data_IF_209817792269
#
_entry.id   IF_209817792269
#
_cell.length_a   1.000
_cell.length_b   1.000
_cell.length_c   1.000
_cell.angle_alpha   90.00
_cell.angle_beta   90.00
_cell.angle_gamma   90.00
#
_symmetry.space_group_name_H-M   'P 1'
#
loop_
_entity.id
_entity.type
_entity.pdbx_description
1 polymer ?
#
# COMPACT_ATOMS: atom_id res chain seq x y z
N UNK A 1 -9.57 -3.83 8.27
CA UNK A 1 -10.20 -3.85 6.89
C UNK A 1 -10.25 -4.89 6.26
N UNK A 2 -11.01 -5.03 5.47
CA UNK A 2 -10.90 -6.45 4.57
C UNK A 2 -10.24 -5.67 3.72
N UNK A 3 -8.92 -6.66 2.89
CA UNK A 3 -8.40 -6.53 1.43
C UNK A 3 -8.87 -5.61 0.71
N UNK A 4 -10.15 -6.33 0.10
CA UNK A 4 -10.86 -5.55 -0.87
C UNK A 4 -10.96 -4.19 -0.75
N UNK A 5 -11.80 -3.84 0.44
CA UNK A 5 -12.09 -2.82 1.12
C UNK A 5 -10.70 -1.59 0.92
N UNK A 6 -9.68 -1.80 1.22
CA UNK A 6 -8.42 -0.97 1.60
C UNK A 6 -7.67 -0.94 0.23
N UNK A 7 -7.88 -1.73 -0.60
CA UNK A 7 -7.56 -1.80 -1.91
C UNK A 7 -8.84 -0.60 -2.66
N UNK A 8 -9.66 -0.45 -2.33
CA UNK A 8 -10.88 0.24 -3.25
C UNK A 8 -10.81 1.55 -2.57
N UNK A 9 -9.99 1.45 -1.18
CA UNK A 9 -9.95 2.76 -0.78
C UNK A 9 -8.78 4.06 -1.29
N UNK A 10 -7.81 2.96 -1.23
CA UNK A 10 -6.44 3.39 -2.29
C UNK A 10 -6.96 4.13 -3.36
N UNK A 11 -7.70 3.26 -4.24
CA UNK A 11 -8.20 3.26 -5.41
C UNK A 11 -9.08 4.67 -5.71
N UNK A 12 -9.88 5.14 -4.69
CA UNK A 12 -10.87 6.52 -4.61
C UNK A 12 -10.80 7.42 -3.89
N UNK A 13 -10.20 7.29 -2.54
CA UNK A 13 -9.94 8.34 -1.73
C UNK A 13 -8.92 9.65 -2.41
N UNK A 14 -9.15 10.55 -2.39
CA UNK A 14 -8.23 11.57 -3.11
C UNK A 14 -6.83 11.87 -2.26
N UNK A 15 -6.88 11.14 -0.80
CA UNK A 15 -5.14 11.10 -0.60
C UNK A 15 -4.20 10.77 -1.44
N UNK A 16 -4.73 10.12 -2.27
CA UNK A 16 -3.73 9.13 -3.05
C UNK A 16 -3.40 9.70 -4.08
N UNK A 17 -1.94 9.75 -4.57
CA UNK A 17 -2.20 10.22 -6.47
C UNK A 17 -2.56 9.44 -7.48
N UNK A 18 -2.27 10.14 -8.77
CA UNK A 18 -3.46 9.63 -9.85
C UNK A 18 -2.29 8.47 -10.42
N UNK A 19 -1.07 8.73 -10.03
CA UNK A 19 -0.28 7.27 -10.57
C UNK A 19 -0.24 6.58 -9.61
N UNK A 20 -0.48 6.65 -8.61
CA UNK A 20 -0.30 4.97 -7.10
C UNK A 20 -2.50 4.60 -7.90
N UNK A 21 -2.82 5.10 -8.22
CA UNK A 21 -4.20 4.71 -8.62
C UNK A 21 -4.41 4.02 -9.41
N UNK A 22 -3.41 4.78 -10.91
CA UNK A 22 -3.75 3.81 -12.07
C UNK A 22 -2.63 2.83 -11.88
N UNK A 23 -1.42 2.51 -10.69
CA UNK A 23 -1.12 1.23 -10.64
C UNK A 23 -1.81 0.56 -10.05
N UNK A 24 -2.51 0.61 -9.37
CA UNK A 24 -3.85 -0.22 -8.37
C UNK A 24 -4.77 -0.62 -9.59
N UNK A 25 -5.35 0.67 -10.00
CA UNK A 25 -6.47 0.14 -11.19
C UNK A 25 -5.84 -0.89 -12.03
N UNK A 26 -4.73 -0.69 -12.46
CA UNK A 26 -3.91 -2.05 -13.26
C UNK A 26 -3.95 -3.24 -12.93
N UNK A 27 -3.91 -3.34 -11.72
CA UNK A 27 -4.01 -5.16 -11.28
C UNK A 27 -5.59 -5.40 -11.12
N UNK A 28 -6.67 -4.92 -11.59
CA UNK A 28 -8.45 -5.16 -11.66
C UNK A 28 -8.51 -6.07 -12.67
N UNK A 29 -8.64 -7.60 -11.22
CA UNK A 29 -9.11 -8.97 -12.01
C UNK A 29 -7.98 -9.63 -11.28
N UNK A 30 -6.65 -8.86 -11.01
CA UNK A 30 -5.65 -9.97 -9.90
C UNK A 30 -5.88 -9.79 -8.95
N UNK A 31 -6.74 -11.07 -7.80
CA UNK A 31 -7.02 -11.23 -6.63
C UNK A 31 -5.72 -11.01 -5.68
N UNK A 32 -4.52 -12.16 -6.22
CA UNK A 32 -4.08 -12.66 -6.15
C UNK A 32 -2.45 -11.50 -5.56
N UNK A 33 -2.37 -10.95 -6.53
CA UNK A 33 -1.90 -9.63 -6.43
C UNK A 33 -2.44 -8.68 -5.95
N UNK A 34 -3.96 -8.04 -5.81
CA UNK A 34 -3.84 -6.92 -4.88
C UNK A 34 -4.08 -7.65 -3.45
N UNK A 35 -4.14 -8.93 -3.36
CA UNK A 35 -4.30 -9.77 -1.88
C UNK A 35 -2.69 -9.66 -1.61
N UNK A 36 -1.74 -9.79 -2.10
CA UNK A 36 -0.46 -9.74 -1.44
C UNK A 36 -0.16 -8.51 -1.46
N UNK A 37 -0.57 -7.59 -2.22
CA UNK A 37 -0.21 -5.95 -1.66
C UNK A 37 -0.97 -5.50 -0.17
N UNK A 38 -2.12 -5.95 0.06
CA UNK A 38 -2.91 -5.73 0.89
C UNK A 38 -2.92 -5.91 2.39
N UNK A 39 -3.00 -7.67 2.18
CA UNK A 39 -3.00 -8.67 3.55
C UNK A 39 -2.79 -8.26 4.87
N UNK A 40 -1.49 -7.16 4.66
CA UNK A 40 -1.04 -6.77 5.94
C UNK A 40 -0.12 -5.10 5.65
N UNK A 41 0.41 -5.14 6.64
CA UNK A 41 1.18 -3.59 6.91
C UNK A 41 2.60 -3.75 6.03
N UNK A 42 3.42 -2.88 6.13
CA UNK A 42 5.07 -2.44 5.79
C UNK A 42 5.72 -3.12 7.05
N UNK A 43 6.04 -4.09 7.20
CA UNK A 43 6.81 -3.85 8.77
C UNK A 43 8.14 -3.43 9.00
N UNK A 44 8.24 -2.82 9.67
CA UNK A 44 9.83 -2.52 10.32
C UNK A 44 10.63 -3.09 11.11
N UNK A 45 11.43 -3.34 10.21
CA UNK A 45 12.70 -4.72 11.10
C UNK A 45 13.81 -4.29 11.58
N UNK A 46 14.50 -4.96 12.51
CA UNK A 46 15.59 -4.51 13.09
C UNK A 46 16.49 -4.08 12.35
N UNK A 47 16.98 -4.12 10.96
CA UNK A 47 17.26 -3.26 9.93
C UNK A 47 16.57 -2.18 9.47
N UNK A 48 15.65 -1.77 9.59
CA UNK A 48 14.46 -0.41 9.04
C UNK A 48 13.52 -1.21 8.23
N UNK A 49 12.74 -0.10 7.90
CA UNK A 49 11.97 -0.25 6.57
C UNK A 49 12.63 -1.21 5.31
N UNK A 50 12.09 -2.64 4.44
CA UNK A 50 12.35 -3.25 3.90
C UNK A 50 11.25 -3.33 2.93
N UNK A 51 10.54 -3.54 1.95
CA UNK A 51 10.05 -3.94 1.11
C UNK A 51 9.95 -3.72 -0.62
N UNK A 52 8.83 -4.25 -1.08
CA UNK A 52 8.85 -4.30 -2.91
C UNK A 52 7.98 -2.58 -2.85
N UNK A 53 9.18 -2.50 -4.01
CA UNK A 53 8.06 -0.63 -4.30
C UNK A 53 7.05 -1.27 -5.08
N UNK A 54 6.20 -0.60 -4.62
CA UNK A 54 4.99 -0.18 -5.28
C UNK A 54 3.53 0.26 -4.42
N UNK A 55 2.18 0.45 -4.95
CA UNK A 55 1.38 1.11 -4.48
C UNK A 55 0.75 -0.68 -3.56
N UNK A 56 0.29 -0.35 -2.23
CA UNK A 56 -0.40 -1.14 -1.48
C UNK A 56 0.53 -0.77 0.60
N UNK A 57 -0.60 -1.29 0.88
CA UNK A 57 0.40 -1.29 2.73
C UNK A 57 1.43 -2.14 3.03
N UNK A 58 1.50 -3.81 2.13
CA UNK A 58 2.46 -4.22 2.46
C UNK A 58 3.66 -4.09 0.93
N UNK A 59 3.48 -2.42 0.97
CA UNK A 59 4.84 -2.10 -0.23
C UNK A 59 5.39 -0.98 0.64
N UNK A 60 6.43 -0.80 -0.20
CA UNK A 60 7.60 0.75 -0.07
C UNK A 60 6.56 1.70 -0.84
N UNK A 61 6.43 2.47 -0.74
CA UNK A 61 5.82 3.79 -1.44
C UNK A 61 6.16 5.50 0.00
N UNK A 62 5.69 6.53 -1.03
CA UNK A 62 5.36 7.43 -0.01
C UNK A 62 4.52 7.58 1.29
N UNK A 63 3.41 6.87 0.95
CA UNK A 63 2.56 6.20 1.62
C UNK A 63 2.69 6.00 2.65
N UNK A 64 3.45 4.86 2.85
CA UNK A 64 4.05 3.87 4.01
C UNK A 64 5.46 4.19 4.64
N UNK A 65 6.36 4.86 3.99
CA UNK A 65 7.06 5.64 4.58
C UNK A 65 6.76 6.47 5.39
N UNK A 66 5.80 7.70 5.11
CA UNK A 66 5.14 8.72 5.53
C UNK A 66 4.49 8.43 7.17
N UNK A 67 3.81 7.21 7.01
CA UNK A 67 2.97 6.80 8.08
C UNK A 67 4.10 6.34 9.17
N UNK A 68 4.87 5.36 8.72
CA UNK A 68 6.43 5.11 9.58
C UNK A 68 6.41 6.02 10.33
N UNK A 69 6.99 7.27 9.56
CA UNK A 69 7.40 8.46 10.12
C UNK A 69 6.87 9.03 11.22
N UNK A 70 5.59 9.25 10.86
CA UNK A 70 4.65 9.97 12.14
C UNK A 70 4.21 9.23 13.02
N UNK A 71 4.61 7.28 13.15
CA UNK A 71 4.57 6.42 14.38
C UNK A 71 6.03 7.13 14.85
N UNK A 72 6.90 7.06 14.38
CA UNK A 72 8.54 7.34 15.36
C UNK A 72 8.49 8.79 15.57
N UNK A 73 7.83 9.33 15.76
CA UNK A 73 7.96 10.93 16.14
C UNK A 73 7.25 10.81 17.68
#
# INVERSE_FOLDING_TARGET
>A
MDVKETYRFWCEDPYFDGETKEELLALAGNEDEITDRFYKELEFGTGGLRGILGAGTNRMNIYTVRKATQGLA
#
